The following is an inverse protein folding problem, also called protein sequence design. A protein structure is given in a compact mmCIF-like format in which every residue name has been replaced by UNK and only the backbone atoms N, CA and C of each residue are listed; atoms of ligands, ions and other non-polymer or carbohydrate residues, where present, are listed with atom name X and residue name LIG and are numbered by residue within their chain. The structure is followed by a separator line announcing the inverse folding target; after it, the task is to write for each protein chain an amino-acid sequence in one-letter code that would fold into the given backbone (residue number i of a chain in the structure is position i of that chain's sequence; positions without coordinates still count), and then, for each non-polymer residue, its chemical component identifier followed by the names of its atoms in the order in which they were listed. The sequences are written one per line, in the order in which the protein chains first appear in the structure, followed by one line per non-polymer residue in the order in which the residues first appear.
data_IF_396385941134
#
_entry.id   IF_396385941134
#
_cell.length_a   1.000
_cell.length_b   1.000
_cell.length_c   1.000
_cell.angle_alpha   90.00
_cell.angle_beta   90.00
_cell.angle_gamma   90.00
#
_symmetry.space_group_name_H-M   'P 1'
#
loop_
_entity.id
_entity.type
_entity.pdbx_description
1 polymer ?
#
# COMPACT_ATOMS: atom_id res chain seq x y z
N UNK A 1 32.53 -6.02 34.33
CA UNK A 1 30.40 -6.00 33.35
C UNK A 1 30.49 -5.16 32.86
N UNK A 2 30.43 -5.58 31.39
CA UNK A 2 30.41 -4.52 30.29
C UNK A 2 29.69 -3.85 30.22
N UNK A 3 29.60 -2.53 30.25
CA UNK A 3 28.48 -1.15 30.15
C UNK A 3 27.97 -0.99 28.60
N UNK A 4 28.66 -1.87 27.64
CA UNK A 4 28.03 -1.72 26.39
C UNK A 4 26.98 -2.78 26.39
N UNK A 5 26.73 -3.93 27.07
CA UNK A 5 25.55 -4.60 26.80
C UNK A 5 23.97 -3.74 27.57
N UNK A 6 24.14 -2.86 28.55
CA UNK A 6 22.97 -2.10 29.46
C UNK A 6 22.52 -0.84 27.74
N UNK A 7 23.36 -0.35 27.36
CA UNK A 7 23.11 0.70 26.30
C UNK A 7 21.96 0.41 25.09
N UNK A 8 22.71 -1.19 24.53
CA UNK A 8 22.00 -2.11 23.61
C UNK A 8 20.19 -2.54 24.11
N UNK A 9 20.41 -3.10 25.28
CA UNK A 9 18.51 -3.01 25.62
C UNK A 9 18.07 -1.71 25.92
N UNK A 10 18.15 -0.90 26.67
CA UNK A 10 17.57 0.57 26.28
C UNK A 10 17.44 1.01 24.77
N UNK A 11 18.46 0.98 24.60
CA UNK A 11 17.76 1.34 22.95
C UNK A 11 16.79 0.56 22.05
N UNK A 12 17.03 -0.81 22.30
CA UNK A 12 15.98 -1.55 21.53
C UNK A 12 14.78 -1.28 22.26
N UNK A 13 14.36 -0.68 23.50
CA UNK A 13 13.37 -0.46 24.43
C UNK A 13 12.75 0.88 24.19
N UNK A 14 13.86 1.69 23.67
CA UNK A 14 13.25 3.08 22.92
C UNK A 14 12.49 2.75 21.83
N UNK A 15 13.51 1.56 20.55
CA UNK A 15 12.98 1.54 19.72
C UNK A 15 11.63 0.96 19.66
N UNK A 16 11.40 0.00 20.01
CA UNK A 16 10.55 -0.88 20.00
C UNK A 16 9.06 -0.16 20.59
N UNK A 17 9.33 1.05 21.50
CA UNK A 17 8.19 2.08 22.11
C UNK A 17 8.69 3.01 20.73
N UNK A 18 9.02 3.48 20.03
CA UNK A 18 8.73 4.33 18.97
C UNK A 18 7.55 3.60 18.14
N UNK A 19 8.26 2.52 17.91
CA UNK A 19 7.31 1.68 16.62
C UNK A 19 5.79 1.09 17.25
N UNK A 20 5.82 0.86 18.68
CA UNK A 20 4.22 0.64 19.08
C UNK A 20 3.76 2.35 18.89
N UNK A 21 4.31 3.34 19.32
CA UNK A 21 3.56 4.74 19.15
C UNK A 21 3.46 4.82 17.90
N UNK A 22 4.23 4.94 17.20
CA UNK A 22 3.50 4.91 15.65
C UNK A 22 2.74 4.17 14.92
N UNK A 23 2.66 2.54 15.37
CA UNK A 23 1.34 1.53 15.30
C UNK A 23 0.24 2.49 15.52
N UNK A 24 0.53 2.85 16.67
CA UNK A 24 -1.40 3.53 17.15
C UNK A 24 -1.59 5.10 17.12
N UNK A 25 -0.49 5.80 17.00
CA UNK A 25 -1.29 6.72 15.27
C UNK A 25 -1.59 6.50 14.39
N UNK A 26 -0.79 5.78 13.89
CA UNK A 26 -1.70 5.13 12.46
C UNK A 26 -2.77 4.73 12.35
N UNK A 27 -2.86 3.71 13.27
CA UNK A 27 -4.58 2.94 13.96
C UNK A 27 -5.16 4.41 13.85
N UNK A 28 -5.35 4.97 14.80
CA UNK A 28 -6.26 5.86 15.35
C UNK A 28 -6.52 6.79 14.08
N UNK A 29 -5.64 7.54 13.03
CA UNK A 29 -5.50 7.98 12.09
C UNK A 29 -6.69 7.34 11.14
N UNK A 30 -6.57 6.26 10.64
CA UNK A 30 -7.28 5.14 10.13
C UNK A 30 -8.86 5.62 10.47
N UNK A 31 -9.06 4.91 11.96
CA UNK A 31 -10.30 5.02 12.77
C UNK A 31 -11.21 5.68 12.80
N UNK A 32 -10.02 7.27 12.51
CA UNK A 32 -11.26 8.70 12.21
C UNK A 32 -11.46 8.33 10.72
N UNK A 33 -11.19 8.22 10.28
CA UNK A 33 -11.40 8.23 8.43
C UNK A 33 -10.71 9.07 7.71
N UNK A 34 -9.14 9.50 8.48
CA UNK A 34 -7.89 9.48 7.60
C UNK A 34 -8.03 9.32 6.30
N UNK A 35 -7.27 10.08 4.84
CA UNK A 35 -7.02 9.17 3.79
C UNK A 35 -5.59 8.63 3.74
N UNK A 36 -5.55 7.86 3.17
CA UNK A 36 -4.51 6.66 2.95
C UNK A 36 -4.00 6.84 1.69
N UNK A 37 -2.43 7.02 1.53
CA UNK A 37 -1.97 6.34 0.52
C UNK A 37 -1.62 4.75 0.54
N UNK A 38 -1.05 4.48 -0.18
CA UNK A 38 -0.61 2.73 -0.14
C UNK A 38 -0.80 2.08 -1.78
N UNK A 39 -0.69 0.64 -1.30
CA UNK A 39 -0.46 -0.01 -2.37
C UNK A 39 -1.86 -1.44 -2.09
N UNK A 40 -1.75 -2.22 -3.12
CA UNK A 40 -2.98 -2.73 -2.66
C UNK A 40 -2.72 -3.83 -4.19
N UNK A 41 -3.45 -5.28 -3.62
CA UNK A 41 -3.66 -6.35 -4.74
C UNK A 41 -4.93 -6.55 -4.95
N UNK A 42 -5.62 -7.46 -5.43
CA UNK A 42 -6.64 -8.69 -5.69
C UNK A 42 -6.17 -9.96 -5.78
N UNK A 43 -6.43 -10.30 -4.69
CA UNK A 43 -5.92 -12.20 -4.84
C UNK A 43 -7.31 -12.97 -4.40
N UNK A 44 -7.32 -14.08 -5.36
CA UNK A 44 -8.77 -14.51 -5.35
C UNK A 44 -10.09 -13.89 -5.03
N UNK A 45 -10.27 -12.49 -5.70
CA UNK A 45 -11.29 -11.97 -5.48
C UNK A 45 -11.24 -11.00 -4.61
N UNK A 46 -10.31 -11.32 -3.43
CA UNK A 46 -10.24 -10.32 -2.31
C UNK A 46 -9.12 -9.26 -2.42
N UNK A 47 -9.43 -7.90 -1.70
CA UNK A 47 -8.59 -6.97 -1.71
C UNK A 47 -7.92 -7.27 -0.55
N UNK A 48 -6.13 -7.00 -0.85
CA UNK A 48 -5.00 -6.66 -0.03
C UNK A 48 -4.58 -5.45 0.18
N UNK A 49 -4.92 -4.52 1.38
CA UNK A 49 -4.69 -3.51 1.09
C UNK A 49 -3.57 -3.03 2.36
N UNK A 50 -2.50 -2.22 1.68
CA UNK A 50 -1.33 -1.55 2.85
C UNK A 50 -1.02 -0.34 2.28
N UNK A 51 -1.21 0.55 3.50
CA UNK A 51 -1.36 2.21 3.58
C UNK A 51 -1.30 2.45 4.95
N UNK A 52 -0.70 4.06 4.62
CA UNK A 52 -0.31 4.87 5.75
C UNK A 52 -0.57 6.03 5.51
N UNK A 53 -1.70 6.62 6.39
CA UNK A 53 -1.93 8.27 6.75
C UNK A 53 -0.95 9.19 6.09
N UNK A 54 -1.52 10.26 5.09
CA UNK A 54 -0.84 11.13 4.15
C UNK A 54 0.35 11.54 5.03
N UNK A 55 0.55 12.17 6.11
CA UNK A 55 1.41 12.88 7.04
C UNK A 55 2.58 11.77 7.08
N UNK A 56 2.66 10.44 6.96
CA UNK A 56 3.69 9.05 7.06
C UNK A 56 4.16 8.68 5.65
N UNK A 57 3.49 9.93 4.56
CA UNK A 57 3.88 9.29 3.57
C UNK A 57 5.37 9.73 2.79
N UNK A 58 5.85 9.32 2.61
CA UNK A 58 7.31 10.15 1.46
C UNK A 58 7.37 10.97 0.82
N UNK A 59 8.45 11.94 0.56
CA UNK A 59 7.94 12.91 -0.63
C UNK A 59 8.81 12.60 -1.93
N UNK A 60 8.30 12.46 -2.94
CA UNK A 60 8.79 11.63 -4.42
C UNK A 60 8.46 12.71 -5.50
N UNK A 61 9.26 13.86 -5.72
CA UNK A 61 8.64 14.87 -6.98
C UNK A 61 7.62 15.49 -6.37
N UNK A 62 6.65 15.83 -7.58
CA UNK A 62 5.65 16.41 -6.97
C UNK A 62 3.85 15.47 -6.37
N UNK A 63 4.79 14.08 -5.82
CA UNK A 63 4.10 13.36 -5.45
C UNK A 63 4.35 13.36 -3.97
N UNK A 64 3.45 12.35 -3.02
CA UNK A 64 3.70 11.89 -1.66
C UNK A 64 3.90 10.21 -1.90
N UNK A 65 4.79 9.16 -1.43
CA UNK A 65 4.38 7.89 -1.85
C UNK A 65 4.09 7.18 -0.62
N UNK A 66 4.12 5.90 -0.83
CA UNK A 66 4.02 4.30 0.23
C UNK A 66 5.50 3.85 0.17
N UNK A 67 5.78 3.87 1.37
CA UNK A 67 6.88 4.01 1.51
C UNK A 67 7.60 2.54 1.19
N UNK A 68 7.08 1.02 0.59
CA UNK A 68 6.89 0.05 0.36
C UNK A 68 7.18 0.43 -0.96
N UNK A 69 7.75 -0.91 -1.61
CA UNK A 69 7.19 -1.24 -3.01
C UNK A 69 6.83 -2.52 -2.78
N UNK A 70 5.58 -2.85 -4.25
CA UNK A 70 5.24 -3.86 -4.18
C UNK A 70 5.99 -5.14 -4.31
N UNK A 71 7.64 -5.10 -4.78
CA UNK A 71 8.29 -6.40 -4.70
C UNK A 71 8.61 -7.06 -3.22
N UNK A 72 8.62 -6.16 -2.43
CA UNK A 72 9.39 -6.31 -0.81
C UNK A 72 8.76 -6.58 -0.58
N UNK A 73 7.45 -5.89 -0.46
CA UNK A 73 6.17 -6.47 0.77
C UNK A 73 5.15 -7.97 0.07
N UNK A 74 5.88 -8.01 -1.27
CA UNK A 74 5.02 -9.57 -1.83
C UNK A 74 5.78 -10.69 -1.23
N UNK A 75 7.03 -10.28 -1.27
CA UNK A 75 7.96 -11.44 -0.51
C UNK A 75 8.01 -11.32 0.86
N UNK A 76 7.57 -10.81 1.29
CA UNK A 76 7.13 -10.54 3.29
C UNK A 76 6.16 -11.52 3.36
N UNK A 77 4.78 -11.21 2.57
CA UNK A 77 3.91 -11.48 2.42
C UNK A 77 3.41 -13.13 2.03
N UNK A 78 4.33 -13.80 0.88
CA UNK A 78 4.84 -14.94 0.58
C UNK A 78 5.67 -15.93 1.27
N UNK A 79 6.92 -15.45 2.59
CA UNK A 79 7.07 -15.44 3.95
C UNK A 79 6.66 -15.95 4.44
N UNK A 80 5.58 -15.57 5.06
CA UNK A 80 4.36 -15.59 5.95
C UNK A 80 3.03 -16.31 5.55
N UNK A 81 3.07 -16.78 4.39
CA UNK A 81 2.06 -17.56 3.94
C UNK A 81 0.67 -16.64 3.66
N UNK A 82 0.64 -15.76 3.33
CA UNK A 82 -0.23 -15.12 3.54
C UNK A 82 -1.19 -14.91 1.65
N UNK A 83 -0.10 -14.96 0.87
CA UNK A 83 0.06 -15.26 -0.57
C UNK A 83 0.47 -16.53 -1.27
N UNK A 84 0.08 -17.02 -2.13
CA UNK A 84 0.72 -18.18 -2.40
C UNK A 84 2.25 -17.83 -2.71
N UNK A 85 2.60 -19.03 -2.57
CA UNK A 85 4.30 -19.22 -2.45
C UNK A 85 4.60 -19.33 -4.08
N UNK A 86 4.48 -19.79 -4.34
CA UNK A 86 4.93 -20.15 -6.29
C UNK A 86 4.77 -19.13 -7.30
N UNK A 87 3.84 -18.01 -7.04
CA UNK A 87 3.28 -17.12 -7.64
C UNK A 87 4.01 -15.84 -7.72
N UNK A 88 3.91 -14.92 -8.70
CA UNK A 88 4.55 -13.34 -8.52
C UNK A 88 3.70 -12.03 -8.46
N UNK A 89 4.20 -10.99 -8.01
CA UNK A 89 3.42 -9.89 -7.27
C UNK A 89 2.89 -9.62 -8.65
N UNK A 90 3.36 -9.75 -9.86
CA UNK A 90 2.63 -9.14 -11.40
C UNK A 90 1.38 -9.76 -11.52
N UNK A 91 1.61 -11.41 -11.42
CA UNK A 91 0.51 -11.85 -11.91
C UNK A 91 -1.20 -11.62 -11.21
N UNK A 92 -1.32 -10.40 -10.36
CA UNK A 92 -2.48 -10.63 -9.59
C UNK A 92 -2.82 -8.96 -10.41
N UNK A 93 -3.80 -8.97 -10.15
CA UNK A 93 -4.29 -7.46 -10.39
C UNK A 93 -3.66 -6.59 -9.27
N UNK A 94 -3.08 -5.52 -9.08
CA UNK A 94 -2.60 -4.71 -8.42
C UNK A 94 -2.68 -2.83 -8.38
N UNK A 95 -2.41 -2.22 -7.50
CA UNK A 95 -2.64 -0.57 -7.92
C UNK A 95 -1.73 0.20 -6.82
N UNK A 96 -1.98 1.34 -7.06
CA UNK A 96 -1.35 2.46 -6.03
C UNK A 96 -2.17 3.68 -5.46
N UNK A 97 -2.04 4.13 -4.29
CA UNK A 97 -1.88 5.20 -4.01
C UNK A 97 -1.47 6.75 -4.16
N UNK A 98 -1.23 7.16 -4.70
CA UNK A 98 -0.07 8.45 -4.58
C UNK A 98 -1.28 9.40 -3.74
N UNK A 99 -0.54 10.78 -3.58
CA UNK A 99 -1.15 12.06 -3.48
C UNK A 99 -0.27 12.90 -4.05
N UNK A 100 -0.72 13.71 -5.43
CA UNK A 100 -0.17 14.83 -6.28
C UNK A 100 -0.04 16.20 -4.89
N UNK A 101 0.83 16.64 -4.65
CA UNK A 101 1.44 17.79 -3.98
C UNK A 101 0.90 19.12 -4.39
N UNK A 102 1.09 18.77 -6.13
CA UNK A 102 0.80 20.44 -6.78
C UNK A 102 -0.51 21.00 -6.87
N UNK A 103 -1.61 19.18 -7.65
CA UNK A 103 -2.74 19.33 -7.64
C UNK A 103 -3.76 19.16 -6.53
N UNK A 104 -3.02 18.77 -5.25
CA UNK A 104 -3.65 18.68 -3.86
C UNK A 104 -4.51 17.34 -4.14
N UNK A 105 -4.69 16.41 -5.20
CA UNK A 105 -5.61 15.45 -5.05
C UNK A 105 -5.08 13.96 -4.72
N UNK A 106 -5.50 12.99 -4.40
CA UNK A 106 -5.39 11.60 -4.80
C UNK A 106 -5.41 11.10 -5.44
N UNK A 107 -4.60 10.18 -6.47
CA UNK A 107 -4.53 9.46 -7.47
C UNK A 107 -4.41 7.91 -7.33
N UNK A 108 -5.54 7.13 -7.49
CA UNK A 108 -5.33 5.90 -7.67
C UNK A 108 -5.26 5.44 -8.86
N UNK A 109 -4.24 4.81 -8.75
CA UNK A 109 -3.78 3.68 -9.96
C UNK A 109 -3.80 2.47 -10.02
N UNK A 110 -4.22 1.50 -10.71
CA UNK A 110 -4.88 0.62 -10.99
C UNK A 110 -4.40 -0.16 -11.97
N UNK A 111 -4.76 -1.61 -11.92
CA UNK A 111 -4.67 -2.36 -13.28
C UNK A 111 -6.25 -2.67 -13.70
N UNK A 112 -6.11 -2.35 -14.89
CA UNK A 112 -7.34 -2.34 -15.79
C UNK A 112 -8.63 -3.58 -15.35
N UNK A 113 -7.91 -4.67 -15.35
CA UNK A 113 -9.12 -5.74 -14.40
C UNK A 113 -10.01 -4.65 -13.41
N UNK A 114 -8.69 -4.37 -12.38
CA UNK A 114 -9.41 -3.91 -10.97
C UNK A 114 -10.58 -2.51 -11.24
N UNK A 115 -10.29 -1.56 -12.55
CA UNK A 115 -10.99 -0.58 -13.03
C UNK A 115 -12.59 -0.58 -13.73
N UNK A 116 -12.44 -2.24 -14.33
CA UNK A 116 -13.54 -2.59 -15.09
C UNK A 116 -14.13 -3.25 -13.96
N UNK A 117 -13.76 -3.51 -12.77
CA UNK A 117 -14.66 -3.77 -11.21
C UNK A 117 -14.92 -2.91 -10.65
N UNK A 118 -16.08 -2.08 -10.87
CA UNK A 118 -16.80 -0.65 -10.26
C UNK A 118 -16.69 -1.73 -8.71
N UNK A 119 -17.38 -2.57 -8.48
CA UNK A 119 -17.53 -2.65 -7.07
C UNK A 119 -16.65 -2.89 -6.25
N UNK A 120 -14.78 -3.42 -6.45
CA UNK A 120 -14.07 -3.50 -5.95
C UNK A 120 -13.31 -2.15 -6.03
N UNK A 121 -13.55 -1.33 -7.26
CA UNK A 121 -12.78 -0.37 -7.13
C UNK A 121 -13.46 0.86 -5.80
N UNK A 122 -14.70 0.54 -5.82
CA UNK A 122 -15.52 1.48 -4.49
C UNK A 122 -15.22 1.15 -3.39
N UNK A 123 -15.16 -0.46 -3.31
CA UNK A 123 -14.25 -0.93 -2.13
C UNK A 123 -12.85 -0.41 -1.50
N UNK A 124 -12.53 -0.36 -2.47
CA UNK A 124 -10.49 0.17 -2.22
C UNK A 124 -10.79 1.08 -1.83
N UNK A 125 -11.48 2.12 -2.41
CA UNK A 125 -11.21 3.38 -2.18
C UNK A 125 -12.23 3.93 -1.12
N UNK A 126 -13.21 3.42 -0.41
CA UNK A 126 -13.48 3.28 0.65
C UNK A 126 -12.90 2.49 2.00
N UNK A 127 -12.24 1.46 2.36
CA UNK A 127 -11.02 1.11 2.97
C UNK A 127 -9.83 1.92 2.63
N UNK A 128 -9.51 2.76 1.88
CA UNK A 128 -8.49 3.65 2.12
C UNK A 128 -8.39 5.08 1.92
N UNK A 129 -10.07 5.41 3.05
CA UNK A 129 -11.22 6.53 2.99
C UNK A 129 -10.35 7.81 2.20
N UNK A 130 -10.36 7.61 0.95
CA UNK A 130 -10.07 7.91 -0.27
C UNK A 130 -11.24 9.13 -0.99
N UNK A 131 -11.30 10.58 -1.00
CA UNK A 131 -12.07 11.50 -1.03
C UNK A 131 -13.29 11.30 -2.48
N UNK A 132 -14.14 11.92 -2.37
CA UNK A 132 -14.36 11.51 -4.06
C UNK A 132 -13.70 12.13 -4.95
N UNK A 133 -13.35 13.45 -5.02
CA UNK A 133 -12.37 14.11 -5.88
C UNK A 133 -10.93 13.27 -6.41
N UNK A 134 -10.56 11.62 -5.34
CA UNK A 134 -9.60 10.73 -5.82
C UNK A 134 -9.95 10.54 -7.72
N UNK A 135 -8.86 11.16 -8.52
CA UNK A 135 -8.51 10.97 -9.51
C UNK A 135 -8.02 9.65 -10.02
N UNK A 136 -8.80 8.06 -10.59
CA UNK A 136 -8.73 7.06 -10.97
C UNK A 136 -8.16 7.15 -11.99
N UNK A 137 -7.15 6.39 -12.52
CA UNK A 137 -6.01 5.88 -13.74
C UNK A 137 -5.58 4.60 -13.85
N UNK A 138 -5.50 4.04 -15.35
CA UNK A 138 -4.52 3.05 -15.40
C UNK A 138 -3.48 3.66 -15.50
N UNK A 139 -2.68 2.31 -15.11
CA UNK A 139 -0.60 2.28 -15.23
C UNK A 139 -0.52 1.43 -16.24
N UNK A 140 0.06 1.59 -17.08
CA UNK A 140 0.82 0.97 -17.85
C UNK A 140 1.80 -0.38 -17.31
N UNK A 141 2.19 0.00 -16.28
CA UNK A 141 3.13 -1.05 -15.39
C UNK A 141 2.67 -1.77 -14.67
N UNK A 142 0.92 -1.45 -14.06
CA UNK A 142 0.01 -2.71 -13.95
C UNK A 142 -0.62 -3.65 -14.73
N UNK A 143 -0.04 -4.55 -14.98
CA UNK A 143 -0.62 -5.69 -16.19
C UNK A 143 -0.37 -6.95 -15.17
N UNK A 144 -1.39 -7.19 -14.99
CA UNK A 144 -1.71 -8.56 -13.79
C UNK A 144 -1.74 -9.84 -15.22
N UNK A 145 -1.91 -11.56 -14.89
CA UNK A 145 -1.56 -12.12 -16.17
C UNK A 145 -3.28 -11.66 -17.11
N UNK A 146 -3.84 -11.60 -16.98
CA UNK A 146 -5.21 -11.77 -17.21
C UNK A 146 -5.12 -10.15 -18.49
N UNK A 147 -4.66 -9.01 -17.81
CA UNK A 147 -4.19 -8.02 -18.41
C UNK A 147 -3.50 -8.37 -19.52
N UNK A 148 -2.19 -9.19 -19.44
CA UNK A 148 -0.92 -9.68 -20.60
C UNK A 148 -1.77 -10.28 -21.56
N UNK A 149 -2.36 -11.09 -20.79
CA UNK A 149 -3.01 -12.41 -21.95
C UNK A 149 -4.54 -11.63 -22.74
N UNK A 150 -4.58 -10.72 -22.58
CA UNK A 150 -5.57 -9.65 -23.31
C UNK A 150 -5.14 -8.62 -24.30
N UNK A 151 -3.77 -8.35 -24.15
CA UNK A 151 -3.10 -7.49 -24.50
C UNK A 151 -2.70 -7.70 -26.08
N UNK A 152 -2.34 -9.41 -25.79
CA UNK A 152 -1.91 -10.01 -26.82
C UNK A 152 -2.73 -10.55 -28.26
N UNK A 153 -4.07 -10.46 -27.91
CA UNK A 153 -5.17 -10.93 -29.06
C UNK A 153 -5.72 -9.42 -29.51
#
# INVERSE_FOLDING_TARGET
MSSDDYSSQDDLRKMLAEIYERGQARKKLRDVGAPQIGIFWVVDGKPLVFGDPLVEAEPWGEFKNYKEDHIHLWKFLQRNRIVPRDTEYEDYPRGRVVYNTKTDTFMFFADRCILKDKPMVEHLLAELHLPSTTTTESDPHYKCKNCGARAER
#
